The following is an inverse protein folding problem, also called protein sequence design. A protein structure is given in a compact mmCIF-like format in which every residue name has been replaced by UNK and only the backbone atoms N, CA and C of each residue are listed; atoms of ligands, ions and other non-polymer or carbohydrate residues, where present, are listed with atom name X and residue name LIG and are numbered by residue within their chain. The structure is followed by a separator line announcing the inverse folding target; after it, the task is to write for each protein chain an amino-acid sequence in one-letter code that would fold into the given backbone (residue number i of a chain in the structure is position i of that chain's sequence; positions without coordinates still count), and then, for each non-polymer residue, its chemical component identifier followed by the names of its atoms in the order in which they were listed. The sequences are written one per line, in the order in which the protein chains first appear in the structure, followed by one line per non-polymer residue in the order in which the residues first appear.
data_IF_324094325322
#
_entry.id   IF_324094325322
#
_cell.length_a   1.000
_cell.length_b   1.000
_cell.length_c   1.000
_cell.angle_alpha   90.00
_cell.angle_beta   90.00
_cell.angle_gamma   90.00
#
_symmetry.space_group_name_H-M   'P 1'
#
loop_
_entity.id
_entity.type
_entity.pdbx_description
1 polymer ?
#
# COMPACT_ATOMS: atom_id res chain seq x y z
N UNK A 1 -55.26 -7.77 -23.60
CA UNK A 1 -55.55 -8.19 -21.99
C UNK A 1 -54.09 -8.92 -22.06
N UNK A 2 -53.16 -8.63 -20.94
CA UNK A 2 -53.39 -7.45 -19.55
C UNK A 2 -52.58 -6.08 -19.75
N UNK A 3 -53.53 -4.96 -18.74
CA UNK A 3 -52.45 -4.02 -18.23
C UNK A 3 -51.99 -3.80 -17.04
N UNK A 4 -50.66 -4.22 -16.79
CA UNK A 4 -49.81 -3.63 -15.74
C UNK A 4 -49.34 -2.25 -16.10
N UNK A 5 -50.24 -1.19 -15.44
CA UNK A 5 -49.90 0.29 -14.60
C UNK A 5 -49.40 -0.53 -13.11
N UNK A 6 -48.58 -0.25 -12.53
CA UNK A 6 -48.55 0.30 -10.83
C UNK A 6 -47.23 0.53 -10.13
N UNK A 7 -47.48 2.02 -9.74
CA UNK A 7 -46.53 2.51 -8.83
C UNK A 7 -45.42 2.53 -8.78
N UNK A 8 -44.45 3.86 -9.63
CA UNK A 8 -43.56 4.68 -9.06
C UNK A 8 -43.95 4.92 -7.35
N UNK A 9 -42.80 5.01 -6.46
CA UNK A 9 -42.83 5.88 -5.64
C UNK A 9 -41.59 4.63 -5.08
N UNK A 10 -40.24 5.47 -5.25
CA UNK A 10 -38.84 5.57 -5.24
C UNK A 10 -38.96 6.99 -4.37
N UNK A 11 -39.01 7.19 -2.85
CA UNK A 11 -38.42 8.45 -2.34
C UNK A 11 -36.93 7.79 -2.43
N UNK A 12 -35.88 8.71 -3.08
CA UNK A 12 -35.05 9.11 -3.40
C UNK A 12 -35.10 10.26 -2.45
N UNK A 13 -34.38 10.06 -0.85
CA UNK A 13 -33.87 11.34 -0.15
C UNK A 13 -32.52 11.75 -1.37
N UNK A 14 -33.07 12.39 -1.90
CA UNK A 14 -32.07 13.06 -2.50
C UNK A 14 -30.94 14.28 -1.42
N UNK A 15 -30.24 13.31 -0.73
CA UNK A 15 -29.15 14.15 -0.41
C UNK A 15 -27.92 14.22 -1.15
N UNK A 16 -28.37 15.64 -1.55
CA UNK A 16 -27.15 16.64 -2.41
C UNK A 16 -26.66 17.06 -1.99
N UNK A 17 -25.50 16.05 -1.09
CA UNK A 17 -24.27 16.74 -1.54
C UNK A 17 -22.90 16.01 -2.47
N UNK A 18 -23.27 16.48 -3.44
CA UNK A 18 -22.28 16.14 -4.42
C UNK A 18 -20.90 17.07 -4.32
N UNK A 19 -20.01 16.10 -3.31
CA UNK A 19 -18.59 16.28 -2.75
C UNK A 19 -17.55 16.20 -4.03
N UNK A 20 -17.81 16.63 -5.27
CA UNK A 20 -16.94 16.43 -6.06
C UNK A 20 -15.59 16.62 -5.87
N UNK A 21 -15.46 16.52 -4.22
CA UNK A 21 -13.94 15.81 -4.01
C UNK A 21 -13.25 14.40 -3.82
N UNK A 22 -14.09 13.67 -3.70
CA UNK A 22 -13.66 12.00 -3.89
C UNK A 22 -13.09 11.89 -5.05
N UNK A 23 -13.60 12.81 -6.47
CA UNK A 23 -13.37 12.06 -7.77
C UNK A 23 -11.65 12.69 -8.19
N UNK A 24 -11.67 13.85 -7.31
CA UNK A 24 -10.24 14.23 -7.80
C UNK A 24 -9.54 13.38 -6.81
N UNK A 25 -9.24 12.72 -5.43
CA UNK A 25 -8.44 12.30 -4.85
C UNK A 25 -8.39 10.66 -5.91
N UNK A 26 -9.58 10.00 -6.20
CA UNK A 26 -8.99 8.42 -7.22
C UNK A 26 -8.41 9.16 -8.19
N UNK A 27 -8.57 10.34 -8.70
CA UNK A 27 -7.57 10.19 -10.20
C UNK A 27 -6.14 10.68 -9.82
N UNK A 28 -5.84 11.49 -8.76
CA UNK A 28 -4.18 11.53 -8.12
C UNK A 28 -3.72 10.06 -8.11
N UNK A 29 -4.20 9.41 -7.21
CA UNK A 29 -3.87 8.04 -6.78
C UNK A 29 -4.14 6.88 -8.45
N UNK A 30 -4.51 7.30 -9.05
CA UNK A 30 -4.94 6.56 -10.66
C UNK A 30 -3.27 6.85 -11.64
N UNK A 31 -2.93 8.09 -11.32
CA UNK A 31 -1.74 8.48 -11.76
C UNK A 31 -0.87 8.06 -11.12
N UNK A 32 -0.53 8.16 -9.63
CA UNK A 32 0.23 7.38 -9.14
C UNK A 32 0.56 6.13 -9.34
N UNK A 33 -0.30 5.42 -9.62
CA UNK A 33 -0.22 3.84 -9.65
C UNK A 33 0.55 3.99 -10.76
N UNK A 34 -0.40 4.31 -12.20
CA UNK A 34 0.32 4.29 -13.07
C UNK A 34 1.87 4.65 -13.50
N UNK A 35 2.39 5.80 -12.60
CA UNK A 35 4.03 6.37 -12.73
C UNK A 35 4.47 5.06 -11.59
N UNK A 36 4.57 4.80 -10.87
CA UNK A 36 4.72 3.85 -10.22
C UNK A 36 5.12 2.43 -10.90
N UNK A 37 4.45 2.32 -11.81
CA UNK A 37 3.87 1.17 -12.85
C UNK A 37 4.89 1.16 -13.83
N UNK A 38 5.07 2.21 -14.25
CA UNK A 38 6.07 3.17 -15.12
C UNK A 38 7.52 2.33 -14.99
N UNK A 39 7.65 3.02 -13.49
CA UNK A 39 9.26 2.66 -13.15
C UNK A 39 9.25 1.24 -12.86
N UNK A 40 8.42 0.68 -12.51
CA UNK A 40 8.54 -0.96 -12.27
C UNK A 40 8.99 -1.43 -13.87
N UNK A 41 8.09 -1.11 -14.82
CA UNK A 41 8.59 -1.76 -16.18
C UNK A 41 9.70 -0.96 -16.81
N UNK A 42 9.91 -0.09 -16.44
CA UNK A 42 11.13 0.47 -16.58
C UNK A 42 12.47 -0.29 -15.67
N UNK A 43 11.95 -0.70 -14.98
CA UNK A 43 13.46 -1.43 -14.08
C UNK A 43 13.60 -2.88 -14.44
N UNK A 44 12.48 -3.35 -15.12
CA UNK A 44 11.85 -4.45 -15.45
C UNK A 44 13.12 -4.73 -17.26
N UNK A 45 12.52 -3.97 -18.02
CA UNK A 45 13.11 -3.58 -19.00
C UNK A 45 15.00 -3.56 -19.37
N UNK A 46 15.43 -2.19 -17.97
CA UNK A 46 16.77 -2.41 -17.72
C UNK A 46 17.90 -3.65 -17.52
N UNK A 47 16.99 -4.27 -16.37
CA UNK A 47 17.13 -5.74 -15.95
C UNK A 47 17.46 -7.01 -17.49
N UNK A 48 16.47 -6.50 -18.20
CA UNK A 48 16.51 -7.49 -19.30
C UNK A 48 17.29 -7.32 -20.48
N UNK A 49 17.41 -6.20 -20.41
CA UNK A 49 18.34 -5.42 -21.69
C UNK A 49 19.96 -5.49 -21.32
N UNK A 50 19.94 -5.57 -19.52
CA UNK A 50 21.34 -5.82 -18.94
C UNK A 50 22.11 -7.42 -19.54
N UNK A 51 21.02 -8.38 -19.32
CA UNK A 51 21.42 -9.62 -19.37
C UNK A 51 21.34 -9.91 -20.64
N UNK A 52 20.70 -9.47 -21.59
CA UNK A 52 21.03 -9.64 -23.00
C UNK A 52 22.69 -9.28 -23.63
N UNK A 53 23.16 -7.72 -22.67
CA UNK A 53 24.50 -7.12 -23.09
C UNK A 53 25.39 -8.47 -22.55
N UNK A 54 24.45 -8.71 -20.82
CA UNK A 54 25.79 -9.63 -20.53
C UNK A 54 26.66 -10.69 -21.65
N UNK A 55 25.13 -11.73 -22.22
CA UNK A 55 25.00 -12.70 -22.78
C UNK A 55 26.21 -12.70 -23.89
N UNK A 56 25.36 -11.30 -24.50
CA UNK A 56 26.16 -11.06 -25.87
C UNK A 56 27.92 -11.01 -25.74
N UNK A 57 28.61 -10.38 -24.58
CA UNK A 57 29.97 -10.04 -23.73
C UNK A 57 30.34 -11.71 -23.38
N UNK A 58 29.86 -12.70 -23.17
CA UNK A 58 30.30 -13.69 -22.80
C UNK A 58 30.55 -14.27 -23.89
N UNK A 59 29.63 -14.73 -24.94
CA UNK A 59 30.32 -15.09 -26.36
C UNK A 59 30.82 -14.52 -27.14
N UNK A 60 31.04 -13.28 -27.30
CA UNK A 60 32.37 -12.61 -27.55
C UNK A 60 33.43 -13.08 -26.57
N UNK A 61 34.22 -12.86 -25.43
CA UNK A 61 34.50 -13.80 -24.53
C UNK A 61 35.03 -15.24 -25.05
N UNK A 62 34.13 -15.81 -25.11
CA UNK A 62 33.96 -17.51 -25.61
C UNK A 62 34.43 -17.66 -26.95
N UNK A 63 34.72 -16.59 -27.64
CA UNK A 63 34.50 -16.74 -29.23
C UNK A 63 33.69 -17.33 -29.63
N UNK A 64 32.44 -17.66 -28.95
CA UNK A 64 31.01 -18.98 -29.91
C UNK A 64 30.48 -17.64 -30.40
N UNK A 65 30.34 -17.81 -32.05
CA UNK A 65 29.14 -17.05 -32.64
C UNK A 65 28.06 -17.09 -31.58
N UNK A 66 27.36 -15.71 -31.51
CA UNK A 66 26.18 -15.27 -30.78
C UNK A 66 25.23 -15.44 -32.74
N UNK A 67 24.40 -16.37 -32.33
CA UNK A 67 23.03 -16.36 -32.99
C UNK A 67 21.79 -16.15 -32.65
N UNK A 68 21.85 -16.05 -31.40
CA UNK A 68 20.37 -14.95 -30.59
C UNK A 68 19.18 -14.27 -31.04
N UNK A 69 19.89 -12.95 -32.24
CA UNK A 69 19.68 -12.42 -33.26
C UNK A 69 18.31 -13.43 -34.06
N UNK A 70 19.29 -14.57 -34.84
CA UNK A 70 18.57 -15.36 -35.84
C UNK A 70 17.14 -16.10 -35.34
N UNK A 71 16.91 -15.80 -33.59
CA UNK A 71 15.93 -16.86 -33.30
C UNK A 71 14.79 -15.44 -32.37
N UNK A 72 15.44 -14.62 -31.75
CA UNK A 72 14.44 -13.07 -31.68
C UNK A 72 14.17 -12.58 -32.98
N UNK A 73 13.18 -12.91 -33.46
CA UNK A 73 12.57 -12.51 -34.22
C UNK A 73 12.36 -10.37 -34.58
N UNK A 74 12.63 -10.27 -35.11
CA UNK A 74 13.30 -9.00 -34.32
C UNK A 74 12.34 -7.71 -34.59
N UNK A 75 11.26 -8.47 -35.50
CA UNK A 75 9.84 -7.72 -35.36
C UNK A 75 9.17 -7.81 -34.15
N UNK A 76 8.91 -9.23 -33.37
CA UNK A 76 8.36 -9.51 -32.59
C UNK A 76 9.42 -9.52 -30.95
N UNK A 77 9.92 -8.46 -31.01
CA UNK A 77 10.57 -8.62 -29.71
C UNK A 77 9.55 -8.06 -29.30
N UNK A 78 9.40 -8.65 -27.90
CA UNK A 78 7.86 -8.94 -27.03
C UNK A 78 8.41 -7.21 -26.80
N UNK A 79 7.63 -5.91 -26.81
CA UNK A 79 8.05 -4.61 -26.03
C UNK A 79 8.21 -5.19 -24.31
N UNK A 80 9.32 -4.95 -23.97
CA UNK A 80 9.47 -5.31 -22.63
C UNK A 80 8.61 -4.88 -21.57
N UNK A 81 7.43 -5.09 -21.52
CA UNK A 81 6.47 -4.56 -20.53
C UNK A 81 5.76 -4.96 -19.64
N UNK A 82 5.61 -5.17 -18.52
CA UNK A 82 4.46 -6.18 -17.76
C UNK A 82 3.32 -6.79 -18.49
N UNK A 83 3.41 -8.32 -18.09
CA UNK A 83 2.07 -8.90 -18.87
C UNK A 83 1.06 -8.52 -18.03
N UNK A 84 -0.42 -8.82 -18.70
CA UNK A 84 -1.83 -8.21 -18.17
C UNK A 84 -1.71 -8.37 -16.45
N UNK A 85 -1.20 -9.84 -16.55
CA UNK A 85 -0.93 -10.98 -15.45
C UNK A 85 -0.35 -10.08 -14.22
N UNK A 86 0.52 -9.80 -14.60
CA UNK A 86 1.69 -8.86 -13.45
C UNK A 86 1.35 -7.33 -13.74
N UNK A 87 0.63 -6.75 -14.25
CA UNK A 87 0.74 -5.43 -14.45
C UNK A 87 -0.84 -5.14 -13.57
N UNK A 88 -1.66 -6.42 -13.38
CA UNK A 88 -3.00 -6.29 -12.77
C UNK A 88 -2.77 -6.61 -11.23
N UNK A 89 -2.03 -7.54 -11.08
CA UNK A 89 -1.25 -7.88 -9.76
C UNK A 89 -0.79 -6.74 -8.80
N UNK A 90 0.28 -6.16 -9.72
CA UNK A 90 1.05 -4.68 -8.95
C UNK A 90 0.12 -3.84 -8.94
N UNK A 91 -1.23 -3.33 -9.85
CA UNK A 91 -2.09 -2.55 -9.76
C UNK A 91 -2.88 -2.90 -8.37
N UNK A 92 -3.42 -4.14 -8.03
CA UNK A 92 -4.50 -4.68 -6.61
C UNK A 92 -3.07 -4.19 -5.82
N UNK A 93 -1.83 -4.48 -5.57
CA UNK A 93 -1.29 -3.88 -4.34
C UNK A 93 -1.27 -2.85 -4.05
N UNK A 94 -1.30 -1.54 -5.59
CA UNK A 94 -1.15 -0.54 -5.12
C UNK A 94 -2.13 0.49 -4.67
N UNK A 95 -3.40 -0.25 -4.55
CA UNK A 95 -4.69 0.29 -4.60
C UNK A 95 -5.39 0.37 -3.06
N UNK A 96 -4.36 -0.71 -2.80
CA UNK A 96 -4.55 -0.37 -0.27
C UNK A 96 -3.32 0.42 -0.20
N UNK A 97 -2.50 1.63 -1.22
CA UNK A 97 -1.74 2.60 -0.36
C UNK A 97 -2.67 3.87 -0.35
N UNK A 98 -2.39 4.55 0.76
CA UNK A 98 -2.87 5.81 0.77
C UNK A 98 -1.90 7.16 0.56
N UNK A 99 -2.09 8.16 -0.09
CA UNK A 99 -1.69 9.07 -0.98
C UNK A 99 -0.75 9.43 -0.02
N UNK A 100 -0.47 9.66 1.16
CA UNK A 100 0.50 10.19 1.97
C UNK A 100 1.35 8.96 2.30
N UNK A 101 1.45 7.88 1.87
CA UNK A 101 2.48 6.80 1.66
C UNK A 101 3.10 6.46 0.46
N UNK A 102 2.69 7.18 -0.66
CA UNK A 102 3.29 6.64 -1.83
C UNK A 102 5.00 7.68 -1.99
N UNK A 103 5.37 8.49 -0.76
CA UNK A 103 7.24 8.80 -0.81
C UNK A 103 7.51 7.59 -0.14
N UNK A 104 7.00 6.86 0.72
CA UNK A 104 7.67 6.31 1.51
C UNK A 104 7.97 4.85 0.43
N UNK A 105 6.72 4.37 0.18
CA UNK A 105 6.95 3.26 -0.94
C UNK A 105 7.61 3.99 -2.41
N UNK A 106 7.92 4.85 -3.07
CA UNK A 106 9.49 4.81 -3.38
C UNK A 106 10.62 4.81 -3.16
N UNK A 107 10.61 5.56 -2.03
CA UNK A 107 12.01 5.54 -1.21
C UNK A 107 12.25 4.11 -1.25
N UNK A 108 11.61 3.47 0.02
CA UNK A 108 11.38 1.91 -0.02
C UNK A 108 11.83 0.89 -2.03
N UNK A 109 10.99 0.83 -2.41
CA UNK A 109 11.45 0.39 -3.56
C UNK A 109 12.71 0.86 -4.48
N UNK A 110 12.94 1.94 -4.38
CA UNK A 110 14.16 2.91 -5.15
C UNK A 110 15.42 2.33 -4.30
N UNK A 111 15.35 1.79 -2.46
CA UNK A 111 16.21 1.27 -2.21
C UNK A 111 16.34 -0.19 -2.71
N UNK A 112 15.54 -1.10 -2.72
CA UNK A 112 14.86 -2.58 -2.99
C UNK A 112 15.58 -2.70 -4.38
N UNK A 113 14.97 -2.28 -5.94
CA UNK A 113 15.47 -2.20 -6.51
C UNK A 113 17.10 -2.32 -7.12
N UNK A 114 17.94 -2.23 -6.24
CA UNK A 114 18.93 -2.17 -6.41
C UNK A 114 19.84 -3.40 -6.78
N UNK A 115 18.78 -4.30 -5.33
CA UNK A 115 19.74 -5.62 -5.28
C UNK A 115 18.95 -6.91 -5.92
N UNK A 116 17.95 -6.63 -6.84
CA UNK A 116 17.49 -7.70 -7.33
C UNK A 116 18.10 -8.64 -8.74
N UNK A 117 17.77 -9.54 -8.54
CA UNK A 117 18.61 -10.82 -9.30
C UNK A 117 17.57 -11.36 -10.28
N UNK A 118 16.34 -11.07 -10.95
CA UNK A 118 15.52 -11.85 -11.12
C UNK A 118 14.69 -11.09 -11.46
N UNK A 119 13.51 -11.43 -12.72
CA UNK A 119 12.50 -10.76 -13.11
C UNK A 119 11.25 -10.80 -11.93
N UNK A 120 10.99 -11.72 -11.11
CA UNK A 120 10.39 -12.22 -10.29
C UNK A 120 10.48 -11.93 -9.18
N UNK A 121 11.95 -11.61 -8.69
CA UNK A 121 12.28 -11.15 -7.60
C UNK A 121 12.27 -9.63 -7.51
N UNK A 122 11.82 -8.59 -8.81
CA UNK A 122 12.11 -7.38 -9.27
C UNK A 122 9.67 -7.23 -8.04
N UNK A 123 9.38 -8.31 -8.84
CA UNK A 123 7.83 -7.87 -8.42
C UNK A 123 7.61 -8.67 -7.02
N UNK A 124 8.51 -9.42 -6.19
CA UNK A 124 8.66 -9.72 -5.08
C UNK A 124 8.65 -8.84 -4.50
N UNK A 125 10.15 -8.11 -4.93
CA UNK A 125 10.37 -6.89 -3.95
C UNK A 125 9.88 -5.86 -3.74
N UNK A 126 8.48 -5.58 -4.90
CA UNK A 126 7.98 -4.34 -4.85
C UNK A 126 6.94 -4.69 -4.18
N UNK A 127 5.91 -6.34 -3.87
CA UNK A 127 5.24 -6.08 -3.51
C UNK A 127 5.37 -6.27 -2.09
N UNK A 128 6.60 -6.79 -1.85
CA UNK A 128 7.07 -6.67 -0.29
C UNK A 128 7.09 -5.11 0.19
N UNK A 129 7.45 -4.35 -0.81
CA UNK A 129 7.80 -2.83 -0.01
C UNK A 129 6.55 -2.16 0.08
N UNK A 130 5.40 -2.52 -0.79
CA UNK A 130 4.07 -2.43 -0.39
C UNK A 130 3.30 -2.96 0.55
N UNK A 131 3.81 -4.06 1.11
CA UNK A 131 2.93 -4.65 2.44
C UNK A 131 4.03 -3.85 3.19
N UNK A 132 5.21 -3.84 3.56
CA UNK A 132 5.99 -3.35 4.54
C UNK A 132 5.27 -1.61 5.16
N UNK A 133 4.51 -1.17 3.77
CA UNK A 133 4.13 0.44 4.09
C UNK A 133 2.86 0.37 4.93
N UNK A 134 1.76 -0.98 4.13
CA UNK A 134 0.75 -1.09 4.84
C UNK A 134 0.64 -1.41 6.06
N UNK A 135 2.06 -2.56 6.53
CA UNK A 135 2.00 -2.78 7.92
C UNK A 135 2.29 -1.74 8.72
N UNK A 136 3.47 -0.73 8.63
CA UNK A 136 3.95 0.14 9.38
C UNK A 136 2.68 1.33 9.92
N UNK A 137 1.89 1.24 9.29
CA UNK A 137 0.78 1.90 9.63
C UNK A 137 0.31 1.79 11.10
N UNK A 138 -0.17 2.96 12.15
CA UNK A 138 -0.36 3.06 13.40
C UNK A 138 -1.28 1.89 13.70
N UNK A 139 -1.15 1.06 14.40
CA UNK A 139 -2.61 0.01 14.45
C UNK A 139 -3.19 0.22 16.15
N UNK A 140 -4.52 0.58 15.59
CA UNK A 140 -5.69 1.16 16.86
C UNK A 140 -5.04 0.18 18.12
N UNK A 141 -5.21 1.15 19.51
CA UNK A 141 -4.65 0.40 20.62
C UNK A 141 -5.42 -0.65 20.72
N UNK A 142 -4.82 -1.88 21.18
CA UNK A 142 -5.02 -3.06 21.40
C UNK A 142 -6.26 -2.61 23.26
N UNK A 143 -6.91 -3.54 23.46
CA UNK A 143 -7.66 -3.46 25.31
C UNK A 143 -6.09 -3.59 26.29
N UNK A 144 -5.25 -4.57 25.76
CA UNK A 144 -3.83 -4.92 26.33
C UNK A 144 -3.63 -3.30 26.53
N UNK A 145 -3.09 -2.43 25.26
CA UNK A 145 -2.72 -0.94 25.04
C UNK A 145 -2.89 0.13 26.42
N UNK A 146 -4.03 -0.15 26.29
CA UNK A 146 -4.98 0.75 26.95
C UNK A 146 -4.87 0.66 28.77
N UNK A 147 -5.21 -0.68 28.66
CA UNK A 147 -4.68 -1.82 30.14
C UNK A 147 -3.52 -1.04 30.34
N UNK A 148 -2.49 -1.57 29.81
CA UNK A 148 -0.89 -0.98 30.51
C UNK A 148 -0.82 0.60 30.24
N UNK A 149 -1.32 1.31 29.21
CA UNK A 149 -1.02 2.55 29.44
C UNK A 149 -1.55 3.18 30.78
N UNK A 150 -2.87 2.76 30.96
CA UNK A 150 -3.29 3.09 32.36
C UNK A 150 -2.40 3.00 33.77
N UNK A 151 -2.24 1.55 33.59
CA UNK A 151 -1.69 0.91 34.74
C UNK A 151 -0.37 1.78 34.97
N UNK A 152 0.47 1.72 33.72
CA UNK A 152 1.57 2.88 33.44
C UNK A 152 1.41 4.65 34.24
N UNK A 153 0.39 5.08 33.63
CA UNK A 153 -0.61 6.58 34.19
C UNK A 153 -1.25 6.48 35.44
N UNK A 154 -1.95 5.44 36.01
CA UNK A 154 -2.29 5.31 37.41
C UNK A 154 -0.59 5.90 38.46
N UNK A 155 -1.05 6.93 38.79
CA UNK A 155 -0.09 7.74 39.93
C UNK A 155 0.01 6.42 40.71
N UNK A 156 1.41 6.10 41.44
CA UNK A 156 1.56 5.47 42.70
C UNK A 156 0.89 5.82 43.61
N UNK A 157 0.57 4.83 44.84
CA UNK A 157 -0.45 4.92 46.20
C UNK A 157 0.82 5.49 47.03
N UNK A 158 1.93 6.21 46.49
CA UNK A 158 2.57 6.75 47.42
C UNK A 158 2.76 8.39 46.44
N UNK A 159 2.43 8.43 45.85
CA UNK A 159 2.71 10.12 44.74
C UNK A 159 2.06 11.12 45.83
N UNK A 160 2.95 11.74 46.75
CA UNK A 160 2.11 12.80 47.44
C UNK A 160 2.33 13.98 46.11
N UNK A 161 0.54 14.40 46.57
CA UNK A 161 -0.32 15.02 45.80
C UNK A 161 -0.58 16.54 46.84
N UNK A 162 0.74 17.40 46.63
CA UNK A 162 1.00 18.89 47.07
C UNK A 162 -0.09 19.52 46.69
N UNK A 163 -1.63 18.83 46.55
CA UNK A 163 -3.12 19.83 45.85
C UNK A 163 -4.01 19.38 46.28
N UNK A 164 -5.19 20.44 47.02
CA UNK A 164 -6.40 19.39 47.67
C UNK A 164 -7.43 18.91 46.52
N UNK A 165 -7.23 17.80 46.60
CA UNK A 165 -8.12 16.57 45.81
C UNK A 165 -9.40 17.22 45.95
N UNK A 166 -10.64 18.29 44.96
CA UNK A 166 -11.62 18.39 44.93
C UNK A 166 -12.06 17.13 44.24
N UNK A 167 -13.11 16.59 45.11
CA UNK A 167 -13.81 15.14 44.88
C UNK A 167 -13.29 14.36 44.31
N UNK A 168 -13.44 12.78 45.10
CA UNK A 168 -13.39 11.56 44.54
C UNK A 168 -13.40 11.06 43.22
N UNK A 169 -12.92 10.17 42.78
CA UNK A 169 -12.82 9.50 41.74
C UNK A 169 -11.88 8.68 41.54
N UNK A 170 -12.11 7.27 42.72
CA UNK A 170 -11.42 6.00 42.67
C UNK A 170 -12.37 5.72 41.72
N UNK A 171 -12.63 5.35 40.68
CA UNK A 171 -13.66 4.80 39.78
C UNK A 171 -13.07 3.72 39.37
N UNK A 172 -13.74 2.83 39.91
CA UNK A 172 -13.61 1.38 39.73
C UNK A 172 -13.75 1.03 38.56
N UNK A 173 -12.78 -0.06 37.91
CA UNK A 173 -12.89 -0.40 36.54
C UNK A 173 -14.13 -1.33 36.06
N UNK A 174 -14.90 -1.63 37.09
CA UNK A 174 -16.43 -2.43 36.56
C UNK A 174 -17.27 -1.43 36.37
N UNK A 175 -16.58 -0.25 36.28
CA UNK A 175 -18.12 0.95 36.01
C UNK A 175 -17.38 1.89 34.87
N UNK A 176 -16.19 1.86 34.06
CA UNK A 176 -15.72 2.08 33.11
C UNK A 176 -15.60 1.78 31.61
N UNK A 177 -17.18 2.28 30.70
CA UNK A 177 -17.09 1.74 29.35
C UNK A 177 -15.52 1.54 28.83
N UNK A 178 -15.56 0.88 27.96
CA UNK A 178 -14.05 0.92 27.28
C UNK A 178 -14.23 2.08 26.08
N UNK A 179 -15.09 2.65 25.50
CA UNK A 179 -15.37 3.75 24.97
C UNK A 179 -14.33 5.02 25.66
N UNK A 180 -15.14 5.05 27.07
CA UNK A 180 -14.44 5.96 28.17
C UNK A 180 -12.89 5.94 28.34
N UNK A 181 -12.70 4.51 28.57
CA UNK A 181 -10.90 4.88 29.26
C UNK A 181 -10.22 5.17 27.82
N UNK A 182 -10.80 5.17 26.25
CA UNK A 182 -9.78 5.41 25.36
C UNK A 182 -10.36 7.39 24.91
N UNK A 183 -10.82 7.63 25.74
CA UNK A 183 -10.52 9.61 26.01
C UNK A 183 -10.07 9.37 26.97
N UNK A 184 -9.72 8.62 28.09
CA UNK A 184 -9.19 9.44 29.11
C UNK A 184 -7.72 9.24 29.18
N UNK A 185 -7.31 8.24 28.07
CA UNK A 185 -6.01 8.01 28.29
C UNK A 185 -5.31 8.33 27.09
#
# INVERSE_FOLDING_TARGET
MLKWLTDVTSTRVVDEKEDGREDMEDNDDVMMIDLILAEVEAKVAEFETEQELRKSQECLQKRIPDYSWLISDVSQKPKKYLTMTERSRLTRACQRIRANEWSKLINLWKARSKTVSSRDHIFDCFISSVHEVILSRPRPPTVGDVVRKYIRSASSVNAVSDSPRINGSTRSLAQISFRELSDVV
#
